data_IF_597053558494
#
_entry.id   IF_597053558494
#
_cell.length_a   1.000
_cell.length_b   1.000
_cell.length_c   1.000
_cell.angle_alpha   90.00
_cell.angle_beta   90.00
_cell.angle_gamma   90.00
#
_symmetry.space_group_name_H-M   'P 1'
#
loop_
_entity.id
_entity.type
_entity.pdbx_description
1 polymer ?
#
# COMPACT_ATOMS: atom_id res chain seq x y z
N UNK A 1 24.18 -14.40 -12.07
CA UNK A 1 25.46 -14.51 -13.22
C UNK A 1 25.86 -14.55 -14.28
N UNK A 2 25.03 -15.63 -14.80
CA UNK A 2 24.94 -15.49 -16.91
C UNK A 2 24.59 -14.04 -17.16
N UNK A 3 23.62 -13.40 -16.96
CA UNK A 3 23.63 -11.81 -17.50
C UNK A 3 24.68 -11.11 -17.16
N UNK A 4 25.13 -10.91 -15.97
CA UNK A 4 26.29 -10.05 -15.92
C UNK A 4 27.78 -10.83 -16.55
N UNK A 5 27.99 -11.89 -16.98
CA UNK A 5 29.27 -12.01 -17.50
C UNK A 5 28.90 -12.06 -19.00
N UNK A 6 27.84 -11.25 -19.50
CA UNK A 6 27.85 -11.02 -20.67
C UNK A 6 28.25 -9.60 -21.16
N UNK A 7 28.41 -8.92 -20.04
CA UNK A 7 28.80 -7.29 -19.77
C UNK A 7 30.50 -7.50 -19.97
N UNK A 8 30.83 -6.86 -21.19
CA UNK A 8 32.23 -6.50 -21.30
C UNK A 8 32.88 -6.02 -19.87
N UNK A 9 34.26 -6.76 -19.68
CA UNK A 9 35.18 -6.31 -18.51
C UNK A 9 34.07 -8.00 -17.56
N UNK A 10 33.14 -8.05 -17.45
CA UNK A 10 32.67 -8.92 -16.58
C UNK A 10 32.38 -9.89 -16.57
N UNK A 11 33.25 -10.46 -17.99
CA UNK A 11 33.16 -12.17 -17.96
C UNK A 11 33.90 -12.65 -16.83
N UNK A 12 34.68 -12.63 -16.47
CA UNK A 12 35.15 -13.60 -15.36
C UNK A 12 35.06 -12.50 -13.72
N UNK A 13 33.74 -11.78 -13.68
CA UNK A 13 33.66 -11.43 -12.21
C UNK A 13 33.33 -12.27 -11.26
N UNK A 14 33.92 -12.34 -10.28
CA UNK A 14 33.86 -12.99 -8.96
C UNK A 14 32.43 -12.02 -8.08
N UNK A 15 31.10 -13.04 -7.81
CA UNK A 15 30.15 -12.35 -6.59
C UNK A 15 30.46 -12.25 -5.56
N UNK A 16 31.04 -11.40 -4.98
CA UNK A 16 31.14 -11.29 -3.65
C UNK A 16 29.87 -11.43 -2.39
N UNK A 17 28.56 -10.64 -3.23
CA UNK A 17 27.15 -11.18 -2.33
C UNK A 17 26.40 -11.35 -3.57
N UNK A 18 25.03 -11.95 -3.56
CA UNK A 18 24.00 -11.91 -4.44
C UNK A 18 22.80 -11.01 -3.46
N UNK A 19 21.94 -9.98 -3.60
CA UNK A 19 21.00 -9.58 -3.35
C UNK A 19 20.90 -8.30 -3.06
N UNK A 20 20.34 -7.48 -2.34
CA UNK A 20 19.77 -5.63 -2.69
C UNK A 20 20.96 -4.86 -1.79
N UNK A 21 21.47 -3.93 -2.49
CA UNK A 21 22.57 -3.03 -2.18
C UNK A 21 22.18 -2.27 -1.13
N UNK A 22 20.71 -2.21 -0.55
CA UNK A 22 20.43 -1.42 -0.01
C UNK A 22 19.54 -1.98 1.08
N UNK A 23 19.00 -2.05 2.54
CA UNK A 23 18.28 -2.15 3.39
C UNK A 23 17.48 -1.23 4.14
N UNK A 24 16.06 -1.56 3.87
CA UNK A 24 15.19 -0.15 4.64
C UNK A 24 14.81 -0.94 5.66
N UNK A 25 14.70 0.12 6.77
CA UNK A 25 14.13 -0.31 7.98
C UNK A 25 12.41 -0.27 7.90
N UNK A 26 11.84 -0.86 8.35
CA UNK A 26 10.08 -1.30 8.48
C UNK A 26 9.92 -1.90 9.54
N UNK A 27 8.33 -1.56 10.00
CA UNK A 27 8.10 -2.35 11.30
C UNK A 27 7.56 -3.70 10.63
N UNK A 28 7.25 -4.54 11.80
CA UNK A 28 6.36 -5.46 11.39
C UNK A 28 4.76 -4.93 11.57
N UNK A 29 4.18 -4.07 10.26
CA UNK A 29 3.17 -3.28 10.63
C UNK A 29 1.67 -4.42 10.68
N UNK A 30 1.92 -5.94 10.22
CA UNK A 30 0.84 -6.56 10.01
C UNK A 30 0.60 -6.68 11.78
N UNK A 31 1.66 -6.76 12.96
CA UNK A 31 1.28 -7.12 14.55
C UNK A 31 1.50 -5.48 15.17
N UNK A 32 1.91 -4.84 14.47
CA UNK A 32 2.24 -3.53 15.49
C UNK A 32 1.15 -1.94 15.33
N UNK A 33 0.78 -2.22 13.87
CA UNK A 33 -0.19 -1.26 13.30
C UNK A 33 -1.60 -1.37 13.05
N UNK A 34 -2.42 -0.88 13.27
CA UNK A 34 -3.83 -0.98 12.85
C UNK A 34 -4.53 -0.20 11.91
N UNK A 35 -4.97 -0.60 10.75
CA UNK A 35 -5.64 -0.38 9.61
C UNK A 35 -5.33 1.15 9.43
N UNK A 36 -5.24 2.28 9.75
CA UNK A 36 -4.69 3.22 9.87
C UNK A 36 -3.62 3.54 9.94
N UNK A 37 -2.68 2.91 10.24
CA UNK A 37 -1.24 2.94 10.18
C UNK A 37 -0.71 3.37 11.86
N UNK A 38 -1.86 3.17 12.95
CA UNK A 38 -1.58 4.01 13.74
C UNK A 38 -1.12 2.83 15.18
N UNK A 39 -0.53 3.45 15.95
CA UNK A 39 0.11 2.29 17.21
C UNK A 39 -1.10 2.79 17.90
N UNK A 40 -1.69 1.15 18.43
CA UNK A 40 -2.64 0.82 19.34
C UNK A 40 -3.06 1.64 20.85
N UNK A 41 -3.54 2.05 20.97
CA UNK A 41 -3.24 2.74 22.32
C UNK A 41 -2.90 3.77 22.21
N UNK A 42 -2.51 4.81 20.84
CA UNK A 42 -1.67 6.16 21.26
C UNK A 42 -2.16 7.14 20.11
N UNK A 43 -1.77 8.19 20.38
CA UNK A 43 -2.10 9.14 19.00
C UNK A 43 -1.10 8.88 18.00
N UNK A 44 -0.03 8.22 17.83
CA UNK A 44 0.72 7.73 16.89
C UNK A 44 0.58 7.25 15.86
N UNK A 45 0.63 7.96 14.22
CA UNK A 45 0.19 7.09 13.42
C UNK A 45 1.70 7.00 12.44
N UNK A 46 2.01 5.85 12.03
CA UNK A 46 2.97 6.21 10.83
C UNK A 46 2.88 6.31 9.46
N UNK A 47 3.79 6.76 8.56
CA UNK A 47 3.80 6.90 7.44
C UNK A 47 5.01 6.87 6.72
N UNK A 48 4.63 6.01 5.16
CA UNK A 48 5.70 6.42 4.54
C UNK A 48 6.08 4.18 4.54
N UNK A 49 7.25 4.53 3.94
CA UNK A 49 8.36 3.53 3.83
C UNK A 49 8.42 2.55 5.22
N UNK A 50 8.56 3.01 6.39
CA UNK A 50 8.42 2.79 7.79
C UNK A 50 7.23 1.89 8.00
N UNK A 51 6.11 2.13 7.29
CA UNK A 51 4.97 0.96 6.92
C UNK A 51 4.82 -0.04 6.18
N UNK A 52 6.37 0.01 5.60
CA UNK A 52 6.45 -1.04 4.66
C UNK A 52 5.33 -1.01 3.49
N UNK A 53 4.75 0.38 3.11
CA UNK A 53 4.62 0.22 1.79
C UNK A 53 5.63 1.37 1.01
N UNK A 54 6.13 0.39 -0.09
CA UNK A 54 7.19 0.38 -0.59
C UNK A 54 6.57 1.54 -2.27
N UNK A 55 7.75 2.42 -2.51
CA UNK A 55 7.26 3.45 -3.78
C UNK A 55 7.33 4.25 -3.23
N UNK A 56 7.38 5.74 -4.03
CA UNK A 56 7.09 6.95 -3.89
C UNK A 56 5.88 7.12 -3.43
N UNK A 57 4.98 6.81 -4.66
CA UNK A 57 3.58 6.58 -4.66
C UNK A 57 2.88 6.51 -3.53
N UNK A 58 3.18 5.30 -3.39
CA UNK A 58 2.95 4.74 -1.90
C UNK A 58 3.24 5.37 -0.33
N UNK A 59 4.26 5.63 -0.26
CA UNK A 59 4.89 6.86 1.04
C UNK A 59 4.25 7.87 0.91
N UNK A 60 3.97 8.75 -0.31
CA UNK A 60 3.26 9.63 -0.19
C UNK A 60 1.25 9.71 -0.18
N UNK A 61 1.14 8.45 -0.64
CA UNK A 61 -0.35 8.18 -0.11
C UNK A 61 -0.46 7.84 1.05
N UNK A 62 0.66 6.81 2.26
CA UNK A 62 0.15 6.57 3.48
C UNK A 62 0.53 7.99 4.39
N UNK A 63 1.17 8.82 3.40
CA UNK A 63 1.11 10.31 4.27
C UNK A 63 -0.18 11.11 4.48
N UNK A 64 -0.62 11.03 3.35
CA UNK A 64 -1.81 11.44 3.32
C UNK A 64 -3.00 10.99 3.77
N UNK A 65 -3.22 9.32 4.04
CA UNK A 65 -4.15 8.21 4.56
C UNK A 65 -3.72 9.08 6.22
N UNK A 66 -3.04 9.11 6.62
CA UNK A 66 -1.84 9.01 7.87
C UNK A 66 -2.49 10.80 8.88
N UNK A 67 -2.61 12.15 7.49
CA UNK A 67 -2.88 12.87 8.04
C UNK A 67 -4.60 12.95 8.05
N UNK A 68 -5.25 12.49 7.25
CA UNK A 68 -6.58 12.28 7.07
C UNK A 68 -6.96 11.34 8.22
N UNK A 69 -6.34 10.28 8.58
CA UNK A 69 -7.18 9.55 9.75
C UNK A 69 -6.39 10.70 11.15
N UNK A 70 -5.69 11.15 11.11
CA UNK A 70 -4.54 12.17 12.52
C UNK A 70 -6.11 13.61 12.65
N UNK A 71 -6.79 13.48 11.43
CA UNK A 71 -7.66 15.29 11.44
C UNK A 71 -8.76 14.19 11.81
N UNK A 72 -9.75 13.30 11.47
CA UNK A 72 -10.58 12.51 11.94
C UNK A 72 -10.88 11.77 13.30
N UNK A 73 -9.39 11.55 13.90
CA UNK A 73 -9.30 11.82 15.27
C UNK A 73 -9.47 12.72 16.20
N UNK A 74 -8.97 13.77 15.44
CA UNK A 74 -8.96 15.31 15.91
C UNK A 74 -10.53 15.64 16.10
N UNK A 75 -11.14 15.33 15.21
CA UNK A 75 -12.88 15.88 15.45
C UNK A 75 -13.67 14.87 16.00
N UNK A 76 -13.30 13.83 16.21
CA UNK A 76 -14.01 12.53 17.22
C UNK A 76 -14.59 11.98 15.62
N UNK A 77 -14.15 11.48 14.24
CA UNK A 77 -14.81 11.08 13.35
C UNK A 77 -14.53 9.91 12.92
N UNK A 78 -15.31 8.60 12.62
CA UNK A 78 -14.42 7.46 11.91
C UNK A 78 -13.27 7.74 11.16
N UNK A 79 -12.25 6.72 11.02
CA UNK A 79 -11.10 6.98 11.00
C UNK A 79 -11.47 6.26 8.77
N UNK A 80 -10.46 7.04 8.09
CA UNK A 80 -10.56 6.41 6.83
C UNK A 80 -10.41 5.08 6.50
N UNK A 81 -11.36 4.44 6.10
CA UNK A 81 -10.86 2.80 6.02
C UNK A 81 -11.34 2.41 4.29
N UNK A 82 -9.95 2.56 3.56
CA UNK A 82 -10.25 2.38 1.73
C UNK A 82 -11.00 1.14 1.70
N UNK A 83 -11.69 1.14 0.72
CA UNK A 83 -12.15 -0.51 0.46
C UNK A 83 -10.79 -1.48 0.10
N UNK A 84 -11.02 -2.47 0.23
CA UNK A 84 -9.81 -3.88 -0.48
C UNK A 84 -9.75 -3.52 -1.95
N UNK A 85 -11.12 -3.33 -2.47
CA UNK A 85 -10.96 -3.35 -3.99
C UNK A 85 -10.15 -2.32 -4.61
N UNK A 86 -9.51 -1.27 -3.65
CA UNK A 86 -8.73 0.15 -4.26
C UNK A 86 -7.61 -0.26 -4.37
N UNK A 87 -6.61 0.52 -5.22
CA UNK A 87 -5.10 0.34 -4.83
C UNK A 87 -4.52 0.26 -3.91
N UNK A 88 -5.25 1.35 -3.10
CA UNK A 88 -4.05 1.98 -1.82
C UNK A 88 -4.96 0.99 -0.93
N UNK A 89 -6.07 0.93 -0.76
CA UNK A 89 -6.90 0.14 -0.03
C UNK A 89 -6.65 -1.49 0.51
N UNK A 90 -6.35 -2.05 -0.75
CA UNK A 90 -5.83 -3.20 -1.03
C UNK A 90 -4.48 -3.26 -0.19
N UNK A 91 -3.23 -2.03 -0.28
CA UNK A 91 -2.01 -2.44 0.01
C UNK A 91 -2.02 -1.94 2.00
N UNK A 92 -2.90 -1.23 2.46
CA UNK A 92 -3.14 -0.57 3.65
C UNK A 92 -3.35 -2.40 4.09
N UNK A 93 -4.32 -2.83 3.54
CA UNK A 93 -4.97 -4.24 3.61
C UNK A 93 -3.98 -5.55 4.18
N UNK A 94 -2.93 -5.85 3.49
CA UNK A 94 -2.15 -6.23 2.90
C UNK A 94 -1.25 -6.17 4.12
N UNK A 95 -0.72 -4.80 4.33
CA UNK A 95 0.42 -4.65 5.24
C UNK A 95 -0.48 -4.59 6.34
N UNK A 96 -1.30 -3.82 7.07
CA UNK A 96 -1.79 -4.23 8.36
C UNK A 96 -2.97 -5.94 8.84
N UNK A 97 -2.98 -6.61 7.80
CA UNK A 97 -3.58 -8.07 8.30
C UNK A 97 -2.72 -8.95 9.51
N UNK A 98 -3.36 -9.20 10.23
CA UNK A 98 -2.33 -9.63 11.21
C UNK A 98 -2.16 -11.53 10.99
N UNK A 99 -2.68 -12.07 9.89
CA UNK A 99 -2.74 -12.97 9.27
C UNK A 99 -1.09 -12.97 7.93
N UNK A 100 -1.02 -12.29 8.04
CA UNK A 100 0.18 -12.29 6.79
C UNK A 100 1.30 -12.49 7.80
N UNK A 101 1.68 -14.04 6.92
CA UNK A 101 3.11 -14.27 7.20
C UNK A 101 4.15 -13.84 6.28
N UNK A 102 5.71 -13.88 7.18
CA UNK A 102 6.54 -13.33 6.58
C UNK A 102 6.61 -11.77 5.70
N UNK A 103 5.95 -10.88 6.75
CA UNK A 103 5.72 -9.64 6.27
C UNK A 103 6.76 -8.90 5.66
N UNK A 104 6.39 -8.35 4.22
CA UNK A 104 7.82 -7.44 3.58
C UNK A 104 7.31 -6.00 2.61
N UNK A 105 7.89 -5.20 2.64
CA UNK A 105 7.37 -4.31 2.02
C UNK A 105 6.90 -4.44 0.87
N UNK A 106 5.72 -3.57 0.20
CA UNK A 106 5.48 -4.05 -1.03
C UNK A 106 4.89 -3.03 -1.70
N UNK A 107 4.72 -2.75 -2.99
CA UNK A 107 4.09 -1.46 -3.62
C UNK A 107 2.58 -2.67 -4.04
N UNK A 108 2.03 -1.49 -4.37
CA UNK A 108 0.34 -1.63 -5.15
C UNK A 108 0.55 -2.73 -6.01
N UNK A 109 0.14 -3.75 -6.36
CA UNK A 109 0.00 -4.95 -7.52
C UNK A 109 -1.18 -5.40 -7.76
N UNK A 110 -1.74 -5.96 -8.67
CA UNK A 110 -2.35 -6.91 -8.87
C UNK A 110 -2.92 -7.77 -7.95
N UNK A 111 -2.08 -8.56 -7.26
CA UNK A 111 -1.71 -9.98 -6.92
C UNK A 111 -2.68 -9.61 -4.97
N UNK A 112 -2.98 -8.55 -4.50
CA UNK A 112 -2.65 -8.08 -3.20
C UNK A 112 -4.53 -7.59 -3.30
N UNK A 113 -4.97 -7.51 -4.78
CA UNK A 113 -6.21 -6.22 -4.88
C UNK A 113 -7.50 -7.92 -4.28
N UNK A 114 -8.56 -7.48 -3.84
CA UNK A 114 -9.69 -8.35 -3.67
C UNK A 114 -9.88 -8.76 -4.82
N UNK A 115 -10.20 -10.01 -4.65
CA UNK A 115 -10.73 -10.91 -6.33
C UNK A 115 -12.08 -10.46 -6.85
N UNK A 116 -12.08 -10.35 -8.06
CA UNK A 116 -13.54 -10.32 -9.01
C UNK A 116 -14.40 -11.65 -8.61
N UNK A 117 -15.62 -11.48 -8.10
CA UNK A 117 -16.56 -12.24 -8.07
C UNK A 117 -16.56 -13.16 -9.31
N UNK A 118 -16.31 -12.68 -10.80
CA UNK A 118 -16.16 -13.64 -12.02
C UNK A 118 -14.90 -14.23 -12.24
N UNK A 119 -15.10 -15.30 -12.67
CA UNK A 119 -13.90 -15.95 -13.14
C UNK A 119 -13.54 -15.10 -14.55
N UNK A 120 -12.07 -14.64 -14.99
CA UNK A 120 -12.15 -14.07 -16.02
C UNK A 120 -10.55 -14.53 -16.14
N UNK A 121 -10.74 -15.60 -17.30
CA UNK A 121 -9.39 -16.40 -17.89
C UNK A 121 -8.76 -14.90 -18.71
N UNK A 122 -8.32 -14.39 -19.22
CA UNK A 122 -7.76 -13.25 -20.18
C UNK A 122 -7.81 -12.69 -19.05
N UNK A 123 -5.95 -12.70 -19.08
CA UNK A 123 -4.87 -11.51 -17.82
C UNK A 123 -5.67 -10.25 -17.85
N UNK A 124 -5.27 -9.74 -18.98
CA UNK A 124 -6.00 -8.07 -19.15
C UNK A 124 -7.01 -7.54 -19.13
N UNK A 125 -7.94 -8.24 -19.58
CA UNK A 125 -9.48 -7.93 -19.04
C UNK A 125 -9.83 -8.21 -18.08
N UNK A 126 -8.95 -8.98 -17.36
CA UNK A 126 -9.30 -9.25 -15.91
C UNK A 126 -8.80 -8.43 -15.10
N UNK A 127 -7.56 -7.74 -15.67
CA UNK A 127 -7.16 -6.72 -14.62
C UNK A 127 -7.48 -5.12 -15.10
N UNK A 128 -8.13 -5.31 -16.20
CA UNK A 128 -9.10 -3.79 -16.75
C UNK A 128 -10.39 -4.00 -15.75
N UNK A 129 -11.01 -4.68 -15.30
CA UNK A 129 -12.08 -5.23 -14.83
C UNK A 129 -11.78 -4.91 -13.41
N UNK A 130 -10.28 -5.06 -12.52
CA UNK A 130 -10.32 -4.82 -11.15
C UNK A 130 -9.94 -3.28 -11.47
N UNK A 131 -9.01 -2.69 -12.21
CA UNK A 131 -8.79 -1.07 -12.19
C UNK A 131 -10.29 -0.19 -12.42
N UNK A 132 -11.10 -0.87 -13.13
CA UNK A 132 -12.49 0.00 -13.55
C UNK A 132 -13.23 -0.46 -12.15
N UNK A 133 -13.47 -1.28 -11.44
CA UNK A 133 -14.23 -1.39 -9.84
C UNK A 133 -13.26 -1.15 -8.48
N UNK A 134 -11.73 -0.90 -9.04
CA UNK A 134 -11.08 -0.09 -8.02
C UNK A 134 -11.35 1.78 -8.39
N UNK A 135 -11.73 2.04 -9.45
CA UNK A 135 -12.05 3.72 -9.43
C UNK A 135 -13.29 3.90 -9.08
N UNK A 136 -14.11 3.43 -9.48
CA UNK A 136 -15.84 3.24 -9.04
C UNK A 136 -15.92 3.00 -7.43
N UNK A 137 -15.17 2.21 -6.87
CA UNK A 137 -15.06 2.07 -5.40
C UNK A 137 -14.79 3.15 -4.94
N UNK A 138 -13.58 3.23 -5.12
CA UNK A 138 -12.91 4.81 -4.68
C UNK A 138 -13.74 5.81 -4.74
N UNK A 139 -14.38 6.30 -5.84
CA UNK A 139 -15.28 7.46 -5.91
C UNK A 139 -16.35 7.68 -5.48
N UNK A 140 -17.11 6.02 -5.27
CA UNK A 140 -18.05 6.10 -3.86
C UNK A 140 -17.74 6.04 -3.05
N UNK A 141 -16.13 5.81 -2.33
CA UNK A 141 -16.09 6.09 -1.08
C UNK A 141 -16.01 7.38 -0.87
N UNK A 142 -15.00 7.95 -1.56
CA UNK A 142 -14.93 9.57 -1.17
C UNK A 142 -15.94 10.29 -1.03
N UNK A 143 -17.64 9.87 -2.05
CA UNK A 143 -18.80 10.51 -2.11
C UNK A 143 -19.26 10.63 -0.65
N UNK A 144 -19.44 8.94 -0.24
CA UNK A 144 -19.75 8.61 1.04
C UNK A 144 -18.89 9.33 2.14
N UNK A 145 -17.86 10.02 2.37
CA UNK A 145 -16.93 10.77 3.16
C UNK A 145 -16.73 12.21 3.10
N UNK A 146 -17.42 12.94 2.42
CA UNK A 146 -16.92 14.27 1.42
C UNK A 146 -16.65 15.08 2.90
N UNK A 147 -17.26 15.26 4.65
CA UNK A 147 -17.00 15.39 5.22
C UNK A 147 -15.43 15.60 5.48
N UNK A 148 -14.65 14.43 5.38
CA UNK A 148 -13.28 14.27 5.75
C UNK A 148 -12.71 15.31 4.64
N UNK A 149 -13.01 15.00 3.11
CA UNK A 149 -12.49 15.54 1.61
C UNK A 149 -12.89 16.90 1.45
N UNK A 150 -13.65 17.57 2.08
CA UNK A 150 -13.77 18.81 1.87
C UNK A 150 -13.14 19.91 2.35
N UNK A 151 -12.16 19.27 3.34
CA UNK A 151 -11.16 20.64 4.06
C UNK A 151 -10.03 20.43 3.09
N UNK A 152 -9.93 19.62 1.91
CA UNK A 152 -9.05 19.74 1.17
C UNK A 152 -9.62 20.93 -0.17
N UNK A 153 -10.75 20.94 -0.67
CA UNK A 153 -11.10 22.22 -1.23
C UNK A 153 -10.74 23.41 -1.23
N UNK A 154 -9.65 23.56 -1.18
CA UNK A 154 -9.38 25.33 -1.36
C UNK A 154 -9.98 25.92 -2.34
N UNK A 155 -10.97 27.30 -1.84
CA UNK A 155 -11.81 27.94 -2.56
C UNK A 155 -10.52 28.86 -3.60
#
# INVERSE_FOLDING_TARGET
>A
KRVFTLIPGLENAEFVRYGVMHRNSFVDSPHALDGSFGIPGTFTILAGQITGTEGYVEAIASGLLAALNMYARLLNKEEVKLPLTTSFGSLVGYATNPHTKDYQPMHVNFGIFEPLDEHIKRKDERRQKMAERAHKDFDDYISSRQELFDCMKRD
#
